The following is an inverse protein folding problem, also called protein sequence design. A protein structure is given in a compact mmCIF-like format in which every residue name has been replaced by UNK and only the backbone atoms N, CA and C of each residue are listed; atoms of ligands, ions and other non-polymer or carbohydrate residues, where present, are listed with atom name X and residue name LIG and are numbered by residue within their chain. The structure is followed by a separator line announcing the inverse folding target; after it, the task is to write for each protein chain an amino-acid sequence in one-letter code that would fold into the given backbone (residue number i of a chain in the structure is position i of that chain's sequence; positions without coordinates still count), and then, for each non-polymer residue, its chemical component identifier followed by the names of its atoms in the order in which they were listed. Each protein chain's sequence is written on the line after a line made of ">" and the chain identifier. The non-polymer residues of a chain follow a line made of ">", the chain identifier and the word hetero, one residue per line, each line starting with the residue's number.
data_IF_215413769232
#
_entry.id   IF_215413769232
#
_cell.length_a   1.000
_cell.length_b   1.000
_cell.length_c   1.000
_cell.angle_alpha   90.00
_cell.angle_beta   90.00
_cell.angle_gamma   90.00
#
_symmetry.space_group_name_H-M   'P 1'
#
loop_
_entity.id
_entity.type
_entity.pdbx_description
1 polymer ?
#
# COMPACT_ATOMS: atom_id res chain seq x y z
N UNK A 1 6.47 0.76 26.26
CA UNK A 1 5.31 0.16 26.44
C UNK A 1 4.02 0.59 25.72
N UNK A 2 3.65 1.41 25.12
CA UNK A 2 2.78 1.80 24.29
C UNK A 2 2.95 1.26 22.44
N UNK A 3 3.86 0.46 22.43
CA UNK A 3 4.61 0.94 20.84
C UNK A 3 4.15 -1.20 20.98
N UNK A 4 4.44 -1.77 22.23
CA UNK A 4 4.91 -3.34 22.27
C UNK A 4 3.21 -4.13 21.56
N UNK A 5 2.14 -3.50 21.95
CA UNK A 5 0.49 -4.15 21.68
C UNK A 5 0.72 -3.97 20.10
N UNK A 6 0.72 -2.31 19.81
CA UNK A 6 0.69 -2.16 18.07
C UNK A 6 1.37 -3.10 17.31
N UNK A 7 3.07 -3.21 17.81
CA UNK A 7 4.15 -4.14 17.29
C UNK A 7 3.35 -5.79 17.37
N UNK A 8 2.97 -6.00 18.06
CA UNK A 8 2.78 -7.86 18.23
C UNK A 8 1.36 -8.14 17.27
N UNK A 9 0.80 -7.15 17.79
CA UNK A 9 -0.85 -7.04 16.65
C UNK A 9 -0.65 -7.26 15.27
N UNK A 10 -0.22 -6.32 14.84
CA UNK A 10 0.29 -5.95 13.42
C UNK A 10 1.45 -6.99 12.88
N UNK A 11 2.58 -7.39 13.36
CA UNK A 11 3.71 -8.24 13.11
C UNK A 11 2.68 -10.04 13.36
N UNK A 12 2.17 -9.82 14.34
CA UNK A 12 1.38 -11.50 14.12
C UNK A 12 -0.12 -11.60 13.95
N UNK A 13 -0.43 -10.66 12.84
CA UNK A 13 -1.35 -10.71 12.12
C UNK A 13 -0.97 -10.63 10.49
N UNK A 14 0.35 -10.51 10.45
CA UNK A 14 0.67 -10.13 8.91
C UNK A 14 1.15 -11.67 8.18
N UNK A 15 1.20 -12.54 9.07
CA UNK A 15 1.83 -14.02 8.15
C UNK A 15 -0.14 -14.15 7.91
N UNK A 16 -1.18 -13.95 8.68
CA UNK A 16 -2.49 -14.78 8.37
C UNK A 16 -2.77 -13.65 7.15
N UNK A 17 -2.36 -12.66 6.67
CA UNK A 17 -3.44 -11.94 6.07
C UNK A 17 -2.45 -12.04 4.47
N UNK A 18 -0.74 -12.83 4.42
CA UNK A 18 0.04 -13.30 3.62
C UNK A 18 -0.64 -14.83 3.09
N UNK A 19 -1.40 -15.37 4.31
CA UNK A 19 -1.69 -16.24 3.88
C UNK A 19 -3.34 -16.47 3.01
N UNK A 20 -3.74 -15.52 3.31
CA UNK A 20 -4.94 -15.23 2.67
C UNK A 20 -5.09 -14.81 1.17
N UNK A 21 -3.99 -13.81 1.11
CA UNK A 21 -3.87 -13.64 -0.02
C UNK A 21 -3.03 -14.26 -0.70
N UNK A 22 -2.31 -15.46 -0.29
CA UNK A 22 -1.56 -16.58 -1.56
C UNK A 22 -2.91 -17.52 -1.62
N UNK A 23 -3.82 -17.95 -0.94
CA UNK A 23 -4.71 -18.78 -1.16
C UNK A 23 -5.93 -18.10 -2.07
N UNK A 24 -6.41 -16.68 -2.43
CA UNK A 24 -6.34 -15.75 -3.36
C UNK A 24 -6.18 -15.66 -4.28
N UNK A 25 -4.62 -15.54 -4.86
CA UNK A 25 -3.72 -15.59 -5.82
C UNK A 25 -4.17 -17.07 -6.48
N UNK A 26 -4.22 -18.77 -5.92
CA UNK A 26 -4.30 -19.20 -6.66
C UNK A 26 -5.69 -19.38 -6.67
N UNK A 27 -6.43 -18.91 -6.20
CA UNK A 27 -8.06 -19.28 -6.36
C UNK A 27 -8.14 -18.31 -7.74
N UNK A 28 -7.77 -17.51 -7.98
CA UNK A 28 -8.29 -16.22 -8.67
C UNK A 28 -7.14 -16.80 -10.17
N UNK A 29 -5.94 -17.53 -10.28
CA UNK A 29 -5.13 -17.46 -10.94
C UNK A 29 -5.85 -18.05 -12.54
N UNK A 30 -6.93 -18.40 -12.76
CA UNK A 30 -7.73 -18.45 -14.21
C UNK A 30 -8.70 -17.83 -14.22
N UNK A 31 -8.57 -16.78 -13.33
CA UNK A 31 -10.04 -15.38 -13.14
C UNK A 31 -9.49 -14.27 -14.72
N UNK A 32 -10.01 -13.59 -14.69
CA UNK A 32 -9.65 -12.12 -14.94
C UNK A 32 -9.11 -11.05 -14.04
N UNK A 33 -8.09 -10.41 -14.44
CA UNK A 33 -6.96 -9.86 -13.92
C UNK A 33 -7.83 -9.06 -12.72
N UNK A 34 -8.24 -8.28 -12.80
CA UNK A 34 -9.71 -7.58 -12.48
C UNK A 34 -10.31 -8.00 -11.03
N UNK A 35 -10.55 -9.02 -11.12
CA UNK A 35 -11.25 -10.11 -10.12
C UNK A 35 -10.18 -10.41 -8.81
N UNK A 36 -8.74 -10.53 -8.92
CA UNK A 36 -7.82 -10.80 -8.57
C UNK A 36 -7.69 -9.48 -8.00
N UNK A 37 -7.32 -8.40 -8.59
CA UNK A 37 -7.12 -7.07 -8.36
C UNK A 37 -7.90 -6.38 -6.91
N UNK A 38 -9.78 -6.28 -7.61
CA UNK A 38 -10.65 -6.53 -6.81
C UNK A 38 -10.17 -6.46 -5.06
N UNK A 39 -10.01 -7.92 -5.39
CA UNK A 39 -9.76 -8.26 -3.60
C UNK A 39 -8.48 -8.29 -3.14
N UNK A 40 -7.48 -8.04 -3.65
CA UNK A 40 -6.00 -7.77 -3.37
C UNK A 40 -6.13 -6.22 -2.73
N UNK A 41 -6.64 -5.72 -3.29
CA UNK A 41 -7.11 -3.90 -2.85
C UNK A 41 -7.70 -4.20 -1.77
N UNK A 42 -8.86 -5.22 -1.37
CA UNK A 42 -10.01 -5.15 -0.27
C UNK A 42 -9.15 -5.41 0.94
N UNK A 43 -8.19 -6.63 0.70
CA UNK A 43 -7.85 -6.87 1.73
C UNK A 43 -6.28 -5.73 2.32
N UNK A 44 -5.60 -5.16 1.19
CA UNK A 44 -4.62 -4.32 1.49
C UNK A 44 -5.92 -3.11 2.37
N UNK A 45 -6.84 -2.74 1.84
CA UNK A 45 -7.66 -1.74 2.75
C UNK A 45 -7.79 -2.61 3.55
N UNK A 46 -8.02 -3.30 3.90
CA UNK A 46 -8.24 -3.90 5.56
C UNK A 46 -6.71 -3.59 6.16
N UNK A 47 -6.04 -4.36 6.10
CA UNK A 47 -4.54 -4.68 6.78
C UNK A 47 -3.64 -3.04 6.79
N UNK A 48 -4.16 -2.04 6.08
CA UNK A 48 -3.70 -0.90 6.23
C UNK A 48 -4.55 0.18 6.89
N UNK A 49 -5.80 -0.36 6.94
CA UNK A 49 -7.14 0.48 8.07
C UNK A 49 -6.38 -0.06 9.38
N UNK A 50 -6.22 -1.32 10.04
CA UNK A 50 -5.83 -1.80 10.96
C UNK A 50 -4.38 -1.51 11.75
N UNK A 51 -3.47 -1.14 10.50
CA UNK A 51 -2.36 -0.05 10.81
C UNK A 51 -2.67 1.17 11.03
N UNK A 52 -3.60 1.80 10.55
CA UNK A 52 -4.06 3.48 10.49
C UNK A 52 -4.75 3.63 11.71
N UNK A 53 -5.67 2.55 12.35
CA UNK A 53 -6.20 2.38 13.43
C UNK A 53 -5.15 2.69 14.73
N UNK A 54 -4.14 2.05 15.39
CA UNK A 54 -2.92 2.24 16.01
C UNK A 54 -2.31 3.57 15.67
N UNK A 55 -1.90 3.82 14.57
CA UNK A 55 -1.69 5.40 14.37
C UNK A 55 -2.35 6.40 14.76
N UNK A 56 -3.32 6.27 14.50
CA UNK A 56 -4.47 7.75 14.61
C UNK A 56 -5.20 7.25 15.62
N UNK A 57 -5.49 6.64 16.80
CA UNK A 57 -6.03 6.21 17.85
C UNK A 57 -5.00 5.87 19.19
N UNK A 58 -4.19 5.03 18.71
CA UNK A 58 -3.65 4.53 20.15
C UNK A 58 -1.77 4.64 20.28
N UNK A 59 -1.27 5.56 19.69
CA UNK A 59 0.07 6.39 19.70
C UNK A 59 -0.18 7.61 20.64
N UNK A 60 -1.82 7.98 20.34
CA UNK A 60 -2.17 9.33 21.19
C UNK A 60 -0.65 11.17 20.27
N UNK A 61 -0.72 10.56 19.05
CA UNK A 61 -0.38 11.94 18.66
C UNK A 61 -1.81 12.16 17.93
N UNK A 62 -0.97 13.78 18.10
CA UNK A 62 -2.24 14.79 17.51
C UNK A 62 -1.79 15.23 15.51
N UNK A 63 -2.78 14.86 14.89
CA UNK A 63 -2.56 14.74 13.67
C UNK A 63 -3.17 16.15 12.86
N UNK A 64 -2.69 17.23 12.56
CA UNK A 64 -3.77 18.21 11.83
C UNK A 64 -3.10 18.33 10.57
N UNK A 65 -4.45 18.03 9.83
CA UNK A 65 -4.27 18.12 8.46
C UNK A 65 -5.27 19.40 7.89
N UNK A 66 -4.79 20.32 6.74
CA UNK A 66 -5.39 21.44 6.70
C UNK A 66 -5.25 21.24 4.95
N UNK A 67 -5.72 21.74 4.32
CA UNK A 67 -5.98 22.18 2.47
C UNK A 67 -7.24 21.32 2.39
N UNK A 68 -7.32 21.52 1.05
CA UNK A 68 -8.51 20.91 0.41
C UNK A 68 -8.17 19.37 -0.37
N UNK A 69 -9.35 18.81 -0.05
CA UNK A 69 -9.40 17.78 -0.85
C UNK A 69 -9.72 17.37 -2.32
N UNK A 70 -9.86 16.49 -3.33
CA UNK A 70 -10.40 16.55 -4.39
C UNK A 70 -12.18 16.09 -4.23
N UNK A 71 -12.90 16.79 -4.97
CA UNK A 71 -14.56 16.83 -4.51
C UNK A 71 -14.84 15.33 -5.70
N UNK A 72 -13.96 14.94 -6.18
CA UNK A 72 -14.42 14.10 -7.05
C UNK A 72 -13.71 12.72 -7.09
N UNK A 73 -13.41 11.68 -7.32
CA UNK A 73 -12.94 10.41 -7.10
C UNK A 73 -11.83 10.57 -8.74
N UNK A 74 -10.77 10.71 -8.64
CA UNK A 74 -9.63 10.80 -9.57
C UNK A 74 -8.33 9.58 -9.24
N UNK A 75 -7.46 9.69 -10.56
CA UNK A 75 -6.30 8.96 -10.42
C UNK A 75 -5.08 10.07 -9.66
N UNK A 76 -4.17 9.90 -8.66
CA UNK A 76 -3.48 11.23 -8.05
C UNK A 76 -2.22 10.95 -8.13
N UNK A 77 -0.84 11.70 -8.64
CA UNK A 77 0.15 11.36 -8.32
C UNK A 77 0.09 12.12 -7.17
N UNK A 78 0.34 11.67 -5.35
CA UNK A 78 1.02 12.07 -4.46
C UNK A 78 2.10 12.19 -4.40
N UNK A 79 2.88 13.80 -4.00
CA UNK A 79 4.34 13.89 -4.10
C UNK A 79 4.28 14.48 -2.47
N UNK A 80 5.38 14.16 -2.08
CA UNK A 80 5.44 14.68 -0.47
C UNK A 80 7.55 14.89 -0.35
N UNK A 81 7.63 15.80 0.55
CA UNK A 81 9.08 15.24 1.01
C UNK A 81 9.14 14.20 2.06
N UNK A 82 10.12 13.54 2.02
CA UNK A 82 10.07 12.49 3.21
C UNK A 82 11.36 12.75 4.08
N UNK A 83 10.64 13.16 4.83
CA UNK A 83 11.65 13.05 6.38
C UNK A 83 11.65 11.98 7.55
N UNK A 84 10.68 11.33 7.29
CA UNK A 84 11.01 9.86 8.10
C UNK A 84 10.66 8.88 7.96
N UNK A 85 10.82 7.55 8.24
CA UNK A 85 10.54 6.06 8.01
C UNK A 85 9.12 6.21 7.68
N UNK A 86 7.91 6.78 8.61
CA UNK A 86 6.55 6.85 9.09
C UNK A 86 5.96 7.47 8.08
N UNK A 87 6.45 8.38 6.94
CA UNK A 87 5.75 9.24 6.19
C UNK A 87 4.68 8.71 4.97
N UNK A 88 4.85 7.40 4.65
CA UNK A 88 3.76 7.30 4.02
C UNK A 88 2.73 6.46 4.47
N UNK A 89 2.60 6.91 6.23
CA UNK A 89 1.49 6.94 6.82
C UNK A 89 0.61 7.74 6.50
N UNK A 90 1.03 8.86 6.33
CA UNK A 90 0.43 10.53 6.14
C UNK A 90 -0.49 10.33 4.66
N UNK A 91 0.19 9.48 3.61
CA UNK A 91 -0.33 9.08 2.49
C UNK A 91 -1.52 8.52 2.55
N UNK A 92 -1.64 7.39 3.43
CA UNK A 92 -2.48 6.31 3.59
C UNK A 92 -3.74 7.16 4.70
N UNK A 93 -3.50 7.71 5.56
CA UNK A 93 -4.37 8.68 5.73
C UNK A 93 -5.01 9.86 5.55
N UNK A 94 -4.84 9.74 4.52
CA UNK A 94 -5.25 11.25 3.18
C UNK A 94 -6.03 9.88 2.42
N UNK A 95 -5.39 9.05 1.62
CA UNK A 95 -6.26 7.79 1.18
C UNK A 95 -7.35 7.43 1.47
N UNK A 96 -7.49 6.90 2.74
CA UNK A 96 -8.57 6.88 3.46
C UNK A 96 -9.56 7.76 3.66
N UNK A 97 -9.25 8.66 3.77
CA UNK A 97 -10.88 9.41 3.74
C UNK A 97 -11.27 9.99 2.31
N UNK A 98 -10.53 9.58 1.49
CA UNK A 98 -11.49 9.63 0.14
C UNK A 98 -11.67 8.32 -0.74
N UNK A 99 -11.73 7.22 0.80
CA UNK A 99 -11.71 5.49 0.23
C UNK A 99 -11.07 5.28 -0.83
N UNK A 100 -9.60 4.92 -0.81
CA UNK A 100 -8.74 4.81 -1.74
C UNK A 100 -7.65 4.02 -1.47
N UNK A 101 -7.68 3.57 -0.17
CA UNK A 101 -6.84 2.91 0.22
C UNK A 101 -6.15 1.33 -0.01
N UNK A 102 -7.28 1.05 -0.43
CA UNK A 102 -6.84 -0.17 -1.48
C UNK A 102 -5.87 -0.02 -2.94
N UNK A 103 -6.36 1.79 -3.27
CA UNK A 103 -5.67 1.86 -4.47
C UNK A 103 -4.38 2.32 -4.25
N UNK A 104 -4.02 2.54 -3.14
CA UNK A 104 -2.37 3.41 -2.75
C UNK A 104 -1.25 2.41 -3.52
N UNK A 105 -0.35 2.97 -4.58
CA UNK A 105 1.05 2.34 -5.09
C UNK A 105 2.00 3.05 -4.64
N UNK A 106 3.21 2.55 -3.98
CA UNK A 106 3.91 3.24 -3.42
C UNK A 106 5.03 3.15 -4.31
N UNK A 107 6.24 4.03 -4.55
CA UNK A 107 7.34 3.89 -5.03
C UNK A 107 8.03 3.71 -3.62
N UNK A 108 9.04 2.05 -4.07
CA UNK A 108 9.61 1.81 -2.56
C UNK A 108 11.10 1.97 -2.67
N UNK A 109 12.08 1.91 -1.98
CA UNK A 109 13.39 1.28 -1.71
C UNK A 109 14.08 -0.13 -1.69
N UNK A 110 14.59 -0.24 -2.98
CA UNK A 110 14.86 -1.73 -3.90
C UNK A 110 15.30 -2.56 -1.95
N UNK A 111 16.06 -1.92 -1.25
CA UNK A 111 16.10 -2.78 0.25
C UNK A 111 14.64 -3.26 0.76
N UNK A 112 13.55 -2.59 0.51
CA UNK A 112 12.44 -3.28 1.31
C UNK A 112 12.15 -4.50 0.76
N UNK A 113 12.74 -5.07 -0.48
CA UNK A 113 12.14 -6.27 -0.60
C UNK A 113 12.40 -7.46 -0.40
N UNK A 114 13.44 -7.28 0.59
CA UNK A 114 14.11 -7.97 1.10
C UNK A 114 13.17 -8.28 3.19
N UNK A 115 12.56 -7.15 3.30
CA UNK A 115 11.45 -7.20 4.47
C UNK A 115 11.00 -8.29 4.30
N UNK A 116 10.74 -9.65 5.28
CA UNK A 116 10.08 -11.22 5.22
C UNK A 116 8.36 -10.76 5.37
N UNK A 117 7.47 -11.36 4.47
CA UNK A 117 6.05 -11.23 4.25
C UNK A 117 6.11 -10.25 3.11
N UNK A 118 6.32 -9.02 3.79
CA UNK A 118 6.24 -7.60 2.94
C UNK A 118 6.41 -7.59 1.88
N UNK A 119 8.41 -7.55 1.83
CA UNK A 119 8.47 -7.32 0.27
C UNK A 119 7.98 -8.26 -0.81
N UNK A 120 7.53 -9.34 -1.09
CA UNK A 120 7.08 -9.92 -2.23
C UNK A 120 5.76 -9.50 -1.93
N UNK A 121 4.80 -9.02 -1.08
CA UNK A 121 3.61 -8.84 -1.12
C UNK A 121 3.29 -7.22 -1.63
N UNK A 122 4.27 -6.12 -1.18
CA UNK A 122 3.97 -5.00 -1.81
C UNK A 122 4.70 -5.21 -3.49
N UNK A 123 5.62 -5.83 -3.71
CA UNK A 123 5.96 -6.25 -4.87
C UNK A 123 4.68 -6.64 -6.14
N UNK A 124 3.79 -7.34 -5.42
CA UNK A 124 2.44 -7.73 -5.91
C UNK A 124 1.37 -6.87 -5.99
N UNK A 125 1.29 -5.93 -5.08
CA UNK A 125 0.48 -5.09 -4.44
C UNK A 125 0.89 -3.33 -5.53
N UNK A 126 1.81 -3.92 -6.84
CA UNK A 126 2.02 -2.59 -7.55
C UNK A 126 3.02 -1.95 -7.09
N UNK A 127 3.67 -1.96 -5.81
CA UNK A 127 5.06 -1.14 -5.53
C UNK A 127 5.69 -1.33 -6.03
N UNK A 128 6.84 -0.45 -6.36
CA UNK A 128 7.35 -0.23 -7.69
C UNK A 128 9.01 -0.17 -6.67
N UNK A 129 9.96 -0.93 -6.89
CA UNK A 129 11.14 -0.81 -6.00
C UNK A 129 12.09 0.32 -6.79
N UNK A 130 12.63 1.04 -6.30
CA UNK A 130 13.66 2.28 -6.96
C UNK A 130 14.95 1.74 -6.42
N UNK A 131 16.33 1.77 -7.25
CA UNK A 131 18.14 2.09 -6.54
C UNK A 131 17.90 3.51 -6.10
N UNK A 132 18.82 3.98 -5.46
CA UNK A 132 19.39 5.10 -5.67
C UNK A 132 20.32 5.56 -6.63
N UNK A 133 20.89 4.71 -7.07
CA UNK A 133 22.04 4.85 -7.92
C UNK A 133 21.51 5.22 -9.31
N UNK A 134 21.91 5.47 -10.28
CA UNK A 134 21.66 6.69 -11.21
C UNK A 134 20.89 6.30 -12.51
N UNK A 135 20.65 4.95 -12.51
CA UNK A 135 19.95 4.21 -13.30
C UNK A 135 18.42 3.70 -13.08
N UNK A 136 17.62 4.32 -13.07
CA UNK A 136 16.39 3.94 -13.12
C UNK A 136 15.46 3.40 -14.23
N UNK A 137 15.03 2.41 -13.80
CA UNK A 137 14.07 1.65 -14.99
C UNK A 137 13.47 1.57 -15.23
N UNK A 138 12.72 2.92 -16.15
CA UNK A 138 11.61 3.52 -16.59
C UNK A 138 10.59 2.66 -17.36
N UNK A 139 11.24 1.46 -18.14
CA UNK A 139 10.83 0.70 -18.79
C UNK A 139 9.72 -0.24 -17.55
N UNK A 140 10.40 -0.96 -16.75
CA UNK A 140 9.76 -1.36 -15.92
C UNK A 140 8.54 -0.91 -15.25
N UNK A 141 8.93 0.47 -14.83
CA UNK A 141 7.46 1.01 -14.01
C UNK A 141 6.33 1.34 -15.00
N UNK A 142 6.80 1.54 -16.55
CA UNK A 142 5.75 1.85 -17.65
C UNK A 142 4.67 0.86 -17.51
N UNK A 143 5.53 -0.75 -17.70
CA UNK A 143 5.45 -1.77 -17.95
C UNK A 143 3.73 -1.76 -17.26
N UNK A 144 4.31 -1.59 -15.66
CA UNK A 144 3.65 -2.12 -14.68
C UNK A 144 2.30 -1.00 -14.26
N UNK A 145 2.62 0.05 -14.56
CA UNK A 145 1.53 1.06 -14.39
C UNK A 145 0.40 0.80 -15.75
N UNK A 146 0.84 0.39 -16.72
CA UNK A 146 0.34 -0.20 -18.04
C UNK A 146 -0.42 -1.26 -17.63
N UNK A 147 -0.34 -1.97 -16.60
CA UNK A 147 -0.71 -3.65 -16.79
C UNK A 147 -1.99 -3.22 -15.45
N UNK A 148 -2.08 -2.07 -14.79
CA UNK A 148 -3.40 -1.63 -13.95
C UNK A 148 -4.16 -0.90 -15.11
N UNK A 149 -3.69 -0.09 -15.35
CA UNK A 149 -4.85 0.27 -16.79
C UNK A 149 -5.37 -0.20 -17.59
N UNK A 150 -4.95 -1.36 -18.20
CA UNK A 150 -5.14 -2.85 -19.08
C UNK A 150 -6.10 -3.33 -18.21
N UNK A 151 -6.06 -3.47 -17.14
CA UNK A 151 -6.79 -4.27 -16.29
C UNK A 151 -8.38 -3.43 -15.34
N UNK A 152 -8.38 -2.21 -16.25
CA UNK A 152 -8.93 -1.63 -15.65
C UNK A 152 -9.55 -1.35 -14.12
N UNK A 153 -8.34 -1.34 -13.56
CA UNK A 153 -7.86 -1.30 -12.36
C UNK A 153 -7.70 0.55 -11.85
N UNK A 154 -8.09 0.98 -10.95
CA UNK A 154 -7.85 3.00 -10.33
C UNK A 154 -6.32 2.53 -9.92
N UNK A 155 -5.95 3.48 -10.44
CA UNK A 155 -3.99 4.21 -9.83
C UNK A 155 -3.82 5.14 -9.57
#
# INVERSE_FOLDING_TARGET
>A
MRYLLPGVVLLGSAPTYVLAWGIWRLLSALLPARIYQMMDDRLYCVYQSMVLFFFENYTGVQILLYGDLPKHKENIIYLANHQSTVDWIVADILAVRQNALGHVRYVLKDGLKWLPLYGCYFARHGGIYVKRSAKFNEKDMRSKLQSYVNAGTPI
#
